data_IF_514281295903
#
_entry.id   IF_514281295903
#
_cell.length_a   1.000
_cell.length_b   1.000
_cell.length_c   1.000
_cell.angle_alpha   90.00
_cell.angle_beta   90.00
_cell.angle_gamma   90.00
#
_symmetry.space_group_name_H-M   'P 1'
#
loop_
_entity.id
_entity.type
_entity.pdbx_description
1 polymer ?
#
# COMPACT_ATOMS: atom_id res chain seq x y z
N UNK A 1 1.01 -6.06 -7.94
CA UNK A 1 0.45 -7.33 -7.11
C UNK A 1 0.93 -8.23 -8.58
N UNK A 2 1.46 -9.51 -9.09
CA UNK A 2 1.38 -9.87 -9.70
C UNK A 2 -0.38 -10.74 -10.17
N UNK A 3 -0.41 -10.71 -11.45
CA UNK A 3 -1.60 -11.66 -12.14
C UNK A 3 -1.78 -12.89 -12.32
N UNK A 4 -0.51 -13.39 -11.73
CA UNK A 4 -0.66 -15.01 -11.50
C UNK A 4 -0.79 -15.09 -10.07
N UNK A 5 -1.04 -14.26 -9.49
CA UNK A 5 -1.48 -14.70 -7.67
C UNK A 5 -3.26 -14.96 -8.21
N UNK A 6 -3.16 -16.20 -7.15
CA UNK A 6 -4.51 -16.51 -6.77
C UNK A 6 -5.82 -15.46 -5.79
N UNK A 7 -5.02 -14.37 -5.42
CA UNK A 7 -5.76 -13.68 -4.85
C UNK A 7 -5.31 -11.82 -5.07
N UNK A 8 -6.00 -11.23 -5.22
CA UNK A 8 -5.33 -9.39 -5.10
C UNK A 8 -4.64 -9.11 -6.23
N UNK A 9 -5.08 -10.19 -7.47
CA UNK A 9 -4.03 -10.07 -8.79
C UNK A 9 -4.48 -8.46 -8.82
N UNK A 10 -3.56 -7.71 -9.63
CA UNK A 10 -3.44 -6.69 -10.54
C UNK A 10 -3.46 -5.60 -9.28
N UNK A 11 -4.12 -5.65 -8.28
CA UNK A 11 -4.05 -4.79 -7.39
C UNK A 11 -2.83 -4.10 -6.53
N UNK A 12 -2.89 -3.07 -6.20
CA UNK A 12 -1.68 -1.95 -5.90
C UNK A 12 -1.53 -2.61 -4.18
N UNK A 13 -0.14 -2.81 -3.80
CA UNK A 13 -0.10 -3.30 -2.65
C UNK A 13 1.48 -2.61 -2.27
N UNK A 14 1.79 -2.38 -1.02
CA UNK A 14 2.76 -2.22 0.38
C UNK A 14 3.72 -3.60 -0.22
N UNK A 15 4.22 -3.77 0.07
CA UNK A 15 5.70 -5.27 0.46
C UNK A 15 4.67 -5.28 1.48
N UNK A 16 5.17 -7.07 1.65
CA UNK A 16 4.58 -7.50 2.87
C UNK A 16 4.44 -9.04 2.72
N UNK A 17 4.60 -9.94 3.46
CA UNK A 17 4.15 -11.27 3.78
C UNK A 17 4.21 -11.86 5.53
N UNK A 18 4.51 -12.76 5.54
CA UNK A 18 4.08 -13.56 6.95
C UNK A 18 5.03 -13.65 7.54
N UNK A 19 4.92 -13.55 8.94
CA UNK A 19 6.12 -13.14 9.76
C UNK A 19 6.73 -14.49 10.27
N UNK A 20 8.28 -14.65 9.86
CA UNK A 20 9.13 -15.95 10.04
C UNK A 20 8.91 -16.23 11.59
N UNK A 21 9.28 -17.64 11.30
CA UNK A 21 9.94 -18.13 12.69
C UNK A 21 11.29 -17.18 13.66
N UNK A 22 11.08 -16.08 14.88
CA UNK A 22 11.66 -15.50 15.38
C UNK A 22 12.01 -14.06 14.99
N UNK A 23 11.44 -13.75 13.74
CA UNK A 23 10.77 -12.46 12.91
C UNK A 23 10.24 -11.73 14.03
N UNK A 24 10.21 -10.95 14.14
CA UNK A 24 9.12 -9.34 14.37
C UNK A 24 9.13 -8.89 13.42
N UNK A 25 7.37 -7.93 13.40
CA UNK A 25 7.11 -7.47 12.46
C UNK A 25 7.61 -6.39 11.84
N UNK A 26 8.38 -5.61 12.42
CA UNK A 26 9.31 -4.72 11.58
C UNK A 26 10.54 -5.37 10.68
N UNK A 27 11.25 -6.38 11.11
CA UNK A 27 12.27 -7.44 10.76
C UNK A 27 11.22 -8.38 9.10
N UNK A 28 10.46 -9.01 9.59
CA UNK A 28 9.25 -9.10 8.09
C UNK A 28 9.30 -8.02 7.40
N UNK A 29 8.79 -7.12 7.64
CA UNK A 29 8.59 -5.69 6.81
C UNK A 29 9.74 -5.60 5.52
N UNK A 30 10.99 -5.15 6.66
CA UNK A 30 11.97 -5.04 5.79
C UNK A 30 12.56 -6.00 5.52
N UNK A 31 12.64 -7.44 5.42
CA UNK A 31 12.74 -8.81 4.40
C UNK A 31 11.70 -8.75 3.29
N UNK A 32 10.59 -8.77 3.59
CA UNK A 32 9.42 -8.42 2.53
C UNK A 32 9.95 -7.26 1.45
N UNK A 33 10.18 -6.33 1.51
CA UNK A 33 10.66 -5.12 1.44
C UNK A 33 11.87 -5.71 0.68
N UNK A 34 12.67 -5.87 0.53
CA UNK A 34 14.22 -6.71 0.01
C UNK A 34 13.77 -7.57 -1.03
N UNK A 35 12.94 -8.44 -0.49
CA UNK A 35 12.50 -9.55 -1.30
C UNK A 35 11.71 -8.97 -2.46
N UNK A 36 10.84 -9.06 -2.46
CA UNK A 36 9.81 -7.87 -3.25
C UNK A 36 10.13 -6.74 -4.34
N UNK A 37 10.68 -6.27 -3.79
CA UNK A 37 10.85 -4.71 -4.22
C UNK A 37 12.49 -4.15 -4.22
N UNK A 38 13.36 -5.59 -3.74
CA UNK A 38 14.84 -4.90 -3.78
C UNK A 38 15.17 -3.58 -2.65
N UNK A 39 14.29 -3.42 -2.03
CA UNK A 39 14.67 -2.88 -0.66
C UNK A 39 15.77 -2.76 0.12
N UNK A 40 16.87 -2.16 0.17
CA UNK A 40 17.93 -2.47 1.17
C UNK A 40 17.39 -1.94 2.58
N UNK A 41 17.34 -3.15 3.76
CA UNK A 41 16.82 -2.67 4.87
C UNK A 41 17.79 -1.36 5.67
N UNK A 42 18.71 -1.53 5.60
CA UNK A 42 19.75 -0.58 5.61
C UNK A 42 19.51 0.66 5.64
N UNK A 43 18.96 1.34 4.46
CA UNK A 43 18.76 2.64 4.13
C UNK A 43 17.02 3.06 4.53
N UNK A 44 17.26 1.96 5.32
CA UNK A 44 15.42 2.19 5.67
C UNK A 44 14.95 2.50 7.71
N UNK A 45 14.90 3.45 8.35
CA UNK A 45 14.71 3.87 9.28
C UNK A 45 13.27 3.43 9.76
N UNK A 46 12.61 2.49 10.33
CA UNK A 46 12.17 2.38 11.00
C UNK A 46 10.83 3.35 11.58
N UNK A 47 9.95 3.93 11.52
CA UNK A 47 9.59 5.43 11.88
C UNK A 47 8.02 4.97 12.54
N UNK A 48 7.63 4.29 12.62
CA UNK A 48 6.11 3.59 13.21
C UNK A 48 5.69 2.21 12.89
N UNK A 49 5.21 1.84 13.71
CA UNK A 49 4.51 0.42 13.55
C UNK A 49 3.06 0.84 14.63
N UNK A 50 2.12 0.00 13.43
CA UNK A 50 0.55 0.17 14.05
C UNK A 50 0.19 -0.78 14.83
N UNK A 51 -0.76 -1.20 15.14
CA UNK A 51 -1.36 -1.99 15.69
C UNK A 51 -1.69 -3.36 14.42
N UNK A 52 -1.57 -4.72 15.07
CA UNK A 52 -2.55 -5.71 14.05
C UNK A 52 -4.06 -5.34 14.42
N UNK A 53 -4.23 -5.37 12.71
CA UNK A 53 -5.29 -4.78 11.93
C UNK A 53 -5.63 -6.21 11.51
N UNK A 54 -7.45 -6.62 11.44
CA UNK A 54 -7.88 -7.67 10.97
C UNK A 54 -8.13 -7.00 9.33
N UNK A 55 -7.38 -7.63 8.15
CA UNK A 55 -7.89 -7.22 7.05
C UNK A 55 -8.55 -8.12 6.28
N UNK A 56 -10.00 -7.65 5.92
CA UNK A 56 -11.21 -8.13 4.59
C UNK A 56 -11.14 -8.23 3.87
N UNK A 57 -11.36 -9.42 2.86
CA UNK A 57 -12.06 -10.77 3.17
C UNK A 57 -11.39 -11.59 4.26
N UNK A 58 -10.37 -11.74 4.31
CA UNK A 58 -9.60 -12.80 4.56
C UNK A 58 -9.60 -12.80 6.08
N UNK A 59 -10.46 -11.83 6.80
CA UNK A 59 -9.55 -11.22 8.35
C UNK A 59 -8.32 -11.75 8.79
N UNK A 60 -7.45 -12.08 7.90
CA UNK A 60 -5.98 -12.17 8.44
C UNK A 60 -5.52 -10.70 9.32
N UNK A 61 -4.58 -11.05 10.21
CA UNK A 61 -3.75 -9.94 10.70
C UNK A 61 -3.03 -9.36 9.98
N UNK A 62 -2.75 -7.69 10.13
CA UNK A 62 -1.66 -7.40 9.11
C UNK A 62 -1.06 -6.37 10.52
N UNK A 63 0.26 -6.17 10.28
CA UNK A 63 0.94 -5.08 11.10
C UNK A 63 1.37 -4.48 10.32
N UNK A 64 0.82 -3.04 10.16
CA UNK A 64 1.16 -2.13 9.41
C UNK A 64 2.87 -1.62 10.15
N UNK A 65 3.83 -1.78 9.19
CA UNK A 65 5.24 -1.06 9.37
C UNK A 65 5.05 0.28 8.76
N UNK A 66 5.65 1.71 9.25
CA UNK A 66 6.37 3.00 8.12
C UNK A 66 7.76 2.67 8.28
N UNK A 67 8.22 2.84 7.51
CA UNK A 67 9.79 3.09 7.32
C UNK A 67 10.09 4.48 6.58
N UNK A 68 10.90 5.24 7.47
CA UNK A 68 12.10 6.22 6.62
C UNK A 68 13.01 6.15 5.73
N UNK A 69 12.86 6.31 4.54
CA UNK A 69 13.56 5.86 3.11
C UNK A 69 15.17 6.70 3.60
N UNK A 70 15.97 6.71 4.41
CA UNK A 70 16.80 7.59 4.49
C UNK A 70 17.99 7.91 3.27
N UNK A 71 18.26 6.55 2.98
CA UNK A 71 19.50 6.60 1.63
C UNK A 71 18.85 5.89 0.13
N UNK A 72 17.49 6.71 -0.51
CA UNK A 72 16.98 6.51 -1.97
C UNK A 72 18.13 5.58 -2.66
N UNK A 73 17.60 4.42 -2.86
CA UNK A 73 18.03 3.89 -3.98
C UNK A 73 17.87 3.36 -5.44
N UNK A 74 18.08 2.94 -6.56
CA UNK A 74 16.95 2.33 -7.24
C UNK A 74 16.43 0.62 -6.66
N UNK A 75 15.42 0.47 -6.91
CA UNK A 75 14.61 0.11 -6.85
C UNK A 75 13.80 -0.97 -7.44
N UNK A 76 13.19 -2.32 -7.84
CA UNK A 76 12.36 -2.78 -8.96
C UNK A 76 12.40 -4.06 -8.11
N UNK A 77 11.49 -4.77 -9.13
CA UNK A 77 10.82 -6.52 -9.20
C UNK A 77 11.77 -7.25 -8.88
N UNK A 78 12.12 -7.26 -7.48
CA UNK A 78 12.71 -9.08 -6.56
C UNK A 78 12.10 -9.80 -6.85
N UNK A 79 11.04 -10.11 -6.83
CA UNK A 79 10.18 -11.74 -6.96
C UNK A 79 8.88 -11.25 -8.09
N UNK A 80 9.21 -11.79 -9.67
CA UNK A 80 8.40 -11.76 -10.63
C UNK A 80 6.79 -12.90 -10.62
N UNK A 81 6.72 -13.25 -9.45
CA UNK A 81 5.81 -14.70 -9.29
C UNK A 81 4.79 -13.76 -8.75
N UNK A 82 5.75 -12.42 -7.65
CA UNK A 82 4.13 -11.86 -6.71
C UNK A 82 4.14 -10.58 -6.99
N UNK A 83 5.20 -9.79 -7.97
CA UNK A 83 5.04 -7.93 -8.25
C UNK A 83 5.33 -8.00 -9.22
N UNK A 84 4.12 -7.44 -10.29
CA UNK A 84 4.19 -6.88 -11.27
C UNK A 84 5.12 -5.85 -11.87
N UNK A 85 5.21 -4.92 -11.43
CA UNK A 85 5.60 -3.71 -11.67
C UNK A 85 6.33 -2.79 -9.97
N UNK A 86 7.03 -2.17 -10.12
CA UNK A 86 7.59 -1.43 -8.77
C UNK A 86 6.71 0.46 -9.13
N UNK A 87 6.58 0.78 -8.21
CA UNK A 87 6.77 2.62 -8.19
C UNK A 87 6.98 3.30 -7.09
N UNK A 88 7.48 4.22 -7.37
CA UNK A 88 7.60 5.16 -6.25
C UNK A 88 7.27 6.46 -6.56
N UNK A 89 6.11 6.86 -5.69
CA UNK A 89 5.33 8.28 -6.21
C UNK A 89 5.28 9.12 -5.22
N UNK A 90 5.83 10.21 -5.39
CA UNK A 90 6.05 11.34 -4.92
C UNK A 90 4.85 11.71 -3.28
N UNK A 91 4.99 12.05 -2.42
CA UNK A 91 3.93 13.23 -1.49
C UNK A 91 3.43 13.73 -2.13
N UNK A 92 3.66 14.35 -2.53
CA UNK A 92 3.08 15.75 -3.62
C UNK A 92 2.24 15.15 -4.40
N UNK A 93 2.26 14.23 -4.84
CA UNK A 93 1.22 13.93 -5.78
C UNK A 93 0.11 13.01 -5.31
N UNK A 94 0.67 12.12 -4.06
CA UNK A 94 -0.42 11.75 -3.99
C UNK A 94 -1.43 12.54 -2.37
N UNK A 95 -0.92 13.84 -1.87
CA UNK A 95 -1.53 14.60 -1.23
C UNK A 95 -2.77 15.76 -2.10
N UNK A 96 -2.31 15.55 -3.33
CA UNK A 96 -3.21 16.52 -4.50
C UNK A 96 -4.30 15.94 -4.60
N UNK A 97 -5.51 17.08 -4.22
CA UNK A 97 -7.04 16.89 -4.53
C UNK A 97 -7.14 16.34 -5.79
N UNK A 98 -6.50 16.74 -6.83
CA UNK A 98 -6.74 15.84 -8.17
C UNK A 98 -6.93 14.23 -7.82
N UNK A 99 -5.83 14.07 -7.13
CA UNK A 99 -5.41 12.38 -7.49
C UNK A 99 -6.36 12.01 -6.50
N UNK A 100 -7.25 12.25 -5.59
CA UNK A 100 -8.24 11.55 -4.86
C UNK A 100 -9.36 11.32 -4.43
N UNK A 101 -10.06 10.83 -4.25
CA UNK A 101 -11.58 9.89 -4.50
C UNK A 101 -12.25 9.08 -3.62
N UNK A 102 -12.95 8.96 -3.31
CA UNK A 102 -13.77 7.35 -2.66
C UNK A 102 -14.45 6.87 -3.55
N UNK A 103 -13.16 5.85 -3.60
CA UNK A 103 -13.76 4.45 -3.64
C UNK A 103 -14.55 3.72 -3.44
N UNK A 104 -15.50 2.93 -4.17
CA UNK A 104 -16.53 2.06 -3.86
C UNK A 104 -16.60 0.99 -4.80
N UNK A 105 -16.34 -0.24 -4.09
CA UNK A 105 -16.47 -1.68 -4.53
C UNK A 105 -18.31 -2.02 -5.13
N UNK A 106 -18.76 -2.40 -5.99
CA UNK A 106 -19.73 -2.37 -6.36
C UNK A 106 -20.55 -3.82 -5.78
N UNK A 107 -21.44 -3.67 -5.06
CA UNK A 107 -22.18 -4.10 -4.24
C UNK A 107 -21.98 -4.05 -3.14
N UNK A 108 -21.12 -3.45 -2.59
CA UNK A 108 -20.64 -3.26 -1.28
C UNK A 108 -21.14 -1.96 -0.70
N UNK A 109 -21.84 -1.57 0.42
CA UNK A 109 -22.21 -0.05 1.00
C UNK A 109 -20.46 0.23 1.94
N UNK A 110 -19.80 -0.11 1.40
CA UNK A 110 -18.37 0.58 1.94
C UNK A 110 -17.43 1.17 1.01
N UNK A 111 -17.12 2.05 1.30
CA UNK A 111 -16.28 3.09 1.10
C UNK A 111 -14.69 3.19 1.33
N UNK A 112 -13.54 3.58 0.99
CA UNK A 112 -12.71 3.76 0.95
C UNK A 112 -11.71 4.57 0.54
N UNK A 113 -10.69 5.59 0.90
CA UNK A 113 -10.29 6.62 0.20
C UNK A 113 -9.69 5.80 -0.63
N UNK A 114 -9.34 6.57 -2.19
CA UNK A 114 -8.71 6.16 -3.23
C UNK A 114 -7.62 7.14 -3.47
N UNK A 115 -6.81 6.32 -4.46
CA UNK A 115 -5.64 7.57 -5.15
C UNK A 115 -5.67 7.19 -6.54
N UNK A 116 -5.74 7.93 -7.32
CA UNK A 116 -5.59 7.91 -9.09
C UNK A 116 -4.13 8.74 -9.37
N UNK A 117 -3.08 7.83 -9.49
CA UNK A 117 -1.82 8.14 -9.70
C UNK A 117 -0.78 8.00 -10.26
N UNK A 118 -0.13 8.03 -11.14
CA UNK A 118 0.60 7.62 -12.23
C UNK A 118 0.19 6.28 -12.77
N UNK A 119 -1.19 6.69 -13.14
CA UNK A 119 -1.44 5.13 -13.83
C UNK A 119 -1.75 4.16 -12.72
N UNK A 120 -1.93 4.09 -11.70
CA UNK A 120 -2.35 3.59 -10.33
C UNK A 120 -3.55 3.61 -10.20
N UNK A 121 -4.51 2.79 -9.67
CA UNK A 121 -6.18 2.54 -8.89
C UNK A 121 -5.58 2.23 -7.53
N UNK A 122 -5.17 3.09 -6.65
CA UNK A 122 -5.12 2.59 -5.14
C UNK A 122 -6.65 3.09 -4.68
N UNK A 123 -6.86 1.62 -3.66
CA UNK A 123 -8.19 1.84 -3.05
C UNK A 123 -8.31 0.57 -2.02
N UNK A 124 -8.91 0.42 -1.19
CA UNK A 124 -9.23 -0.91 0.23
C UNK A 124 -8.62 -0.12 1.01
N UNK A 125 -7.56 -0.99 1.63
CA UNK A 125 -6.77 -1.43 3.01
C UNK A 125 -5.80 -0.81 2.48
N UNK A 126 -4.97 -1.02 1.04
CA UNK A 126 -3.88 0.11 0.81
C UNK A 126 -4.16 1.35 0.86
N UNK A 127 -5.33 2.21 0.54
CA UNK A 127 -5.36 3.23 0.26
C UNK A 127 -6.23 4.03 1.63
N UNK A 128 -6.75 2.84 2.30
CA UNK A 128 -7.01 3.46 3.69
C UNK A 128 -5.86 3.83 4.82
N UNK A 129 -4.82 2.61 4.57
CA UNK A 129 -3.40 3.12 5.17
C UNK A 129 -3.06 4.23 4.57
N UNK A 130 -2.30 3.93 3.36
CA UNK A 130 -1.93 5.68 2.59
C UNK A 130 -2.81 6.77 3.40
N UNK A 131 -3.76 6.98 3.42
CA UNK A 131 -4.80 8.40 3.67
C UNK A 131 -4.29 8.41 4.93
N UNK A 132 -4.83 7.11 5.75
CA UNK A 132 -4.13 7.14 7.41
C UNK A 132 -2.58 7.79 7.95
N UNK A 133 -1.83 6.79 6.85
CA UNK A 133 -0.27 7.42 7.35
C UNK A 133 -0.26 9.08 6.58
N UNK A 134 -0.59 9.42 5.73
CA UNK A 134 -0.85 10.98 5.47
C UNK A 134 -1.09 12.38 6.35
N UNK A 135 -2.08 11.68 6.76
CA UNK A 135 -3.09 12.41 7.91
C UNK A 135 -1.80 12.33 9.26
N UNK A 136 -2.01 10.86 9.58
CA UNK A 136 -0.72 11.13 10.91
C UNK A 136 0.69 11.82 10.21
N UNK A 137 1.00 11.84 9.32
CA UNK A 137 2.29 12.78 8.94
C UNK A 137 1.93 14.28 8.98
N UNK A 138 0.87 14.34 8.81
CA UNK A 138 0.58 15.88 8.82
C UNK A 138 0.45 17.01 7.54
N UNK A 139 0.60 15.68 6.17
CA UNK A 139 1.11 16.31 5.23
C UNK A 139 -0.31 16.54 4.35
N UNK A 140 -1.61 15.29 4.63
CA UNK A 140 -2.55 15.50 4.00
C UNK A 140 -3.31 16.59 3.70
N UNK A 141 -4.23 16.65 2.51
CA UNK A 141 -4.69 17.72 2.25
C UNK A 141 -6.32 17.85 2.03
N UNK A 142 -6.96 18.74 2.31
CA UNK A 142 -9.00 18.74 2.14
C UNK A 142 -8.82 18.37 0.73
N UNK A 143 -9.71 16.95 0.30
CA UNK A 143 -10.06 16.69 -1.00
C UNK A 143 -11.49 16.26 -1.25
N UNK A 144 -12.31 16.55 -2.24
CA UNK A 144 -13.35 15.94 -2.22
C UNK A 144 -13.97 14.71 -1.99
N UNK A 145 -14.92 14.10 -1.24
CA UNK A 145 -15.13 13.28 -0.54
C UNK A 145 -16.68 12.69 -1.11
N UNK A 146 -17.01 13.79 -2.06
CA UNK A 146 -17.94 13.31 -2.81
C UNK A 146 -17.78 12.91 -4.04
N UNK A 147 -16.54 12.73 -4.79
CA UNK A 147 -15.86 12.37 -5.75
C UNK A 147 -15.78 10.88 -5.52
N UNK A 148 -17.35 10.36 -5.87
CA UNK A 148 -17.25 8.16 -5.86
C UNK A 148 -16.75 7.53 -7.36
N UNK A 149 -15.80 7.13 -6.95
CA UNK A 149 -15.21 6.12 -8.47
C UNK A 149 -15.77 4.85 -8.04
N UNK A 150 -16.31 3.94 -9.04
CA UNK A 150 -16.34 2.37 -8.95
C UNK A 150 -14.98 1.54 -9.09
N UNK A 151 -14.42 1.21 -8.19
CA UNK A 151 -13.60 0.13 -8.64
C UNK A 151 -13.53 -0.31 -9.91
N UNK A 152 -12.61 -0.21 -10.86
CA UNK A 152 -12.24 -1.05 -12.35
C UNK A 152 -12.44 -2.42 -11.77
N UNK A 153 -13.06 -2.99 -13.29
CA UNK A 153 -12.93 -4.94 -12.90
C UNK A 153 -11.42 -5.43 -12.69
N UNK A 154 -10.01 -4.86 -13.34
CA UNK A 154 -8.73 -4.86 -13.61
C UNK A 154 -8.34 -4.73 -12.09
N UNK A 155 -9.11 -4.03 -10.71
CA UNK A 155 -8.55 -3.68 -9.81
C UNK A 155 -9.12 -4.67 -8.64
N UNK A 156 -10.51 -5.70 -9.12
CA UNK A 156 -11.19 -6.49 -7.65
C UNK A 156 -10.69 -7.66 -7.55
#
# INVERSE_FOLDING_TARGET
RSSRLSSHAGQVSFPGGGIDAGEDAQQAALREGHEEVRLEPASVRVAAQFPELPVAPSFRPVTPVVGWWREPHPIGVGSEIEVASVHTVPVDELVDPAHRFTARLPGFDRTTPGFAVDGLFVWGYTGWLLSTVLQLGGVDRPWDTDDVREVPPDYR
#
